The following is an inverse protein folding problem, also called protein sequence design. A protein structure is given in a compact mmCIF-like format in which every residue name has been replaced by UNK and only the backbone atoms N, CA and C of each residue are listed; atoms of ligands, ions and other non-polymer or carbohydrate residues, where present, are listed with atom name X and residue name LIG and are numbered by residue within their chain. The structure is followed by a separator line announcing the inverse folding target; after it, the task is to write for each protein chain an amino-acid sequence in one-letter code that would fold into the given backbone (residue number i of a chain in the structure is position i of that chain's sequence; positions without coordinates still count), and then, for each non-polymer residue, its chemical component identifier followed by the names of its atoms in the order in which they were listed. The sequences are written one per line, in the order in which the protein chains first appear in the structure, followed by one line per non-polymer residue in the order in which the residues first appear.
data_IF_513551077757
#
_entry.id   IF_513551077757
#
_cell.length_a   1.000
_cell.length_b   1.000
_cell.length_c   1.000
_cell.angle_alpha   90.00
_cell.angle_beta   90.00
_cell.angle_gamma   90.00
#
_symmetry.space_group_name_H-M   'P 1'
#
loop_
_entity.id
_entity.type
_entity.pdbx_description
1 polymer ?
#
# COMPACT_ATOMS: atom_id res chain seq x y z
N UNK A 1 -5.55 12.21 7.71
CA UNK A 1 -5.89 11.09 8.81
C UNK A 1 -5.46 11.44 10.34
N UNK A 2 -5.84 11.15 11.23
CA UNK A 2 -5.72 11.29 12.72
C UNK A 2 -4.93 10.40 13.45
N UNK A 3 -4.03 11.30 14.28
CA UNK A 3 -3.02 10.44 14.54
C UNK A 3 -3.37 9.05 15.35
N UNK A 4 -4.37 9.07 15.70
CA UNK A 4 -4.82 7.77 16.48
C UNK A 4 -5.11 6.47 15.62
N UNK A 5 -5.11 6.80 14.20
CA UNK A 5 -5.60 5.80 12.98
C UNK A 5 -3.80 4.93 12.46
N UNK A 6 -4.38 4.16 12.26
CA UNK A 6 -3.12 3.31 12.08
C UNK A 6 -3.12 2.87 10.99
N UNK A 7 -2.43 2.82 9.85
CA UNK A 7 -1.96 3.08 8.19
C UNK A 7 -1.07 1.79 7.92
N UNK A 8 -1.44 0.47 7.46
CA UNK A 8 -0.88 -0.66 7.85
C UNK A 8 -0.09 -0.66 6.33
N UNK A 9 1.40 -0.59 5.76
CA UNK A 9 1.62 -0.75 5.06
C UNK A 9 2.60 -1.93 4.57
N UNK A 10 2.31 -2.60 3.29
CA UNK A 10 2.52 -3.84 2.88
C UNK A 10 3.60 -4.01 1.73
N UNK A 11 4.59 -4.63 1.95
CA UNK A 11 5.08 -4.61 0.70
C UNK A 11 4.62 -4.71 -0.33
N UNK A 12 4.89 -3.67 -1.88
CA UNK A 12 4.41 -3.71 -3.00
C UNK A 12 4.84 -5.22 -4.21
N UNK A 13 4.33 -6.29 -3.49
CA UNK A 13 4.48 -7.34 -4.29
C UNK A 13 3.26 -7.77 -4.32
N UNK A 14 2.22 -7.50 -5.90
CA UNK A 14 1.33 -7.91 -6.12
C UNK A 14 0.97 -9.36 -6.96
N UNK A 15 2.10 -10.02 -7.09
CA UNK A 15 1.76 -11.65 -7.21
C UNK A 15 2.46 -12.22 -6.17
N UNK A 16 2.55 -11.97 -4.59
CA UNK A 16 3.24 -12.64 -3.60
C UNK A 16 1.56 -12.93 -2.98
N UNK A 17 1.64 -14.17 -3.18
CA UNK A 17 0.12 -14.42 -2.40
C UNK A 17 -0.28 -14.15 -0.64
N UNK A 18 0.88 -14.42 -0.03
CA UNK A 18 1.06 -13.95 1.49
C UNK A 18 0.43 -12.26 1.36
N UNK A 19 1.88 -11.63 0.97
CA UNK A 19 1.56 -10.48 1.12
C UNK A 19 -0.54 -9.74 0.80
N UNK A 20 -0.48 -10.26 -0.95
CA UNK A 20 -1.92 -10.16 -1.25
C UNK A 20 -3.44 -10.63 -0.34
N UNK A 21 -3.13 -11.64 0.07
CA UNK A 21 -3.64 -12.33 1.38
C UNK A 21 -3.78 -11.54 2.98
N UNK A 22 -2.20 -10.80 2.97
CA UNK A 22 -2.76 -10.17 4.32
C UNK A 22 -3.25 -8.92 3.92
N UNK A 23 -3.15 -7.82 3.01
CA UNK A 23 -3.54 -6.84 2.51
C UNK A 23 -5.26 -7.10 2.53
N UNK A 24 -5.99 -8.05 2.06
CA UNK A 24 -7.34 -8.45 1.68
C UNK A 24 -7.69 -8.29 3.38
N UNK A 25 -7.45 -8.62 3.78
CA UNK A 25 -7.67 -9.19 5.60
C UNK A 25 -7.44 -7.79 6.01
N UNK A 26 -6.49 -7.42 5.87
CA UNK A 26 -6.80 -5.94 6.37
C UNK A 26 -7.41 -5.19 6.03
N UNK A 27 -7.89 -5.00 4.88
CA UNK A 27 -8.89 -4.68 4.21
C UNK A 27 -9.96 -4.94 4.87
N UNK A 28 -10.39 -6.13 5.01
CA UNK A 28 -12.26 -6.47 5.41
C UNK A 28 -12.11 -6.05 6.86
N UNK A 29 -10.88 -5.99 7.65
CA UNK A 29 -11.28 -5.58 9.06
C UNK A 29 -11.31 -3.97 8.88
N UNK A 30 -11.36 -3.19 8.31
CA UNK A 30 -11.88 -1.86 7.80
C UNK A 30 -10.13 -1.11 8.59
N UNK A 31 -9.13 -1.49 8.30
CA UNK A 31 -7.84 -0.46 8.53
C UNK A 31 -7.86 0.51 7.07
N UNK A 32 -6.73 1.31 7.56
CA UNK A 32 -6.76 1.96 6.44
C UNK A 32 -5.30 1.28 5.62
N UNK A 33 -5.01 1.68 4.70
CA UNK A 33 -4.23 0.53 4.08
C UNK A 33 -3.26 1.46 2.92
N UNK A 34 -2.49 0.95 2.62
CA UNK A 34 -1.57 1.57 1.35
C UNK A 34 -1.49 1.03 0.32
N UNK A 35 -1.85 1.04 -1.23
CA UNK A 35 -1.95 0.64 -2.50
C UNK A 35 -1.52 1.25 -2.82
N UNK A 36 0.02 0.59 -3.54
CA UNK A 36 0.82 1.36 -4.36
C UNK A 36 0.91 1.61 -5.53
N UNK A 37 0.85 2.81 -6.06
CA UNK A 37 0.73 3.04 -7.70
C UNK A 37 0.86 1.95 -8.27
N UNK A 38 0.21 1.71 -9.67
CA UNK A 38 0.75 0.79 -10.44
C UNK A 38 2.43 0.89 -11.21
N UNK A 39 2.81 2.63 -11.10
CA UNK A 39 3.81 2.73 -11.98
C UNK A 39 5.24 2.54 -10.45
N UNK A 40 4.87 2.49 -9.39
CA UNK A 40 6.08 2.19 -8.43
C UNK A 40 6.29 0.57 -8.27
N UNK A 41 7.65 0.74 -8.77
CA UNK A 41 8.26 -0.73 -9.32
C UNK A 41 9.26 -1.47 -8.32
N UNK A 42 9.56 -0.77 -6.76
CA UNK A 42 9.97 -1.03 -5.94
C UNK A 42 9.38 -1.83 -5.01
N UNK A 43 9.89 -2.48 -4.53
CA UNK A 43 8.77 -3.62 -3.76
C UNK A 43 8.64 -3.34 -2.20
N UNK A 44 9.70 -2.43 -1.49
CA UNK A 44 9.31 -2.17 -0.02
C UNK A 44 10.32 -0.30 -0.07
N UNK A 45 10.31 0.09 0.97
CA UNK A 45 10.58 1.60 1.30
C UNK A 45 11.92 1.26 1.41
N UNK A 46 12.52 0.73 1.54
CA UNK A 46 14.18 0.32 1.73
C UNK A 46 14.57 0.31 0.24
N UNK A 47 14.11 -0.30 -0.77
CA UNK A 47 14.72 -0.16 -2.02
C UNK A 47 13.89 1.36 -2.94
N UNK A 48 12.84 1.33 -2.01
CA UNK A 48 12.54 2.79 -3.08
C UNK A 48 13.78 3.99 -2.75
N UNK A 49 14.28 3.86 -1.17
CA UNK A 49 15.17 4.80 -0.76
C UNK A 49 16.59 4.39 -1.20
N UNK A 50 16.65 3.17 -1.87
CA UNK A 50 18.17 2.77 -2.28
C UNK A 50 18.19 3.83 -3.89
N UNK A 51 16.94 3.59 -4.41
CA UNK A 51 16.61 3.81 -5.83
C UNK A 51 16.38 5.48 -6.12
N UNK A 52 16.65 5.60 -4.54
CA UNK A 52 17.15 7.32 -5.13
C UNK A 52 15.89 8.45 -4.92
N UNK A 53 15.06 7.51 -4.39
CA UNK A 53 13.09 8.13 -4.38
C UNK A 53 13.37 8.88 -2.46
N UNK A 54 13.30 10.53 -2.87
CA UNK A 54 13.51 10.83 -1.33
C UNK A 54 12.27 10.48 0.07
N UNK A 55 12.76 10.61 1.02
CA UNK A 55 11.53 10.49 2.15
C UNK A 55 10.09 11.24 2.29
N UNK A 56 10.37 12.55 1.41
CA UNK A 56 9.39 13.31 0.89
C UNK A 56 8.32 12.75 0.10
N UNK A 57 8.91 12.32 -0.73
CA UNK A 57 8.61 11.38 -2.37
C UNK A 57 7.73 10.58 -1.61
N UNK A 58 8.40 9.82 -0.82
CA UNK A 58 7.91 8.44 -0.43
C UNK A 58 6.55 8.82 0.43
N UNK A 59 6.45 9.69 1.42
CA UNK A 59 5.62 10.49 2.54
C UNK A 59 4.08 10.90 1.26
N UNK A 60 4.47 12.00 0.47
CA UNK A 60 3.52 12.07 -0.18
C UNK A 60 2.67 10.92 -1.23
N UNK A 61 3.47 9.42 -1.77
CA UNK A 61 3.06 8.51 -2.25
C UNK A 61 2.24 8.08 -1.62
N UNK A 62 2.51 7.46 -0.14
CA UNK A 62 1.93 6.74 0.70
C UNK A 62 0.30 7.81 1.35
N UNK A 63 0.58 8.88 1.38
CA UNK A 63 -0.63 9.95 1.87
C UNK A 63 -1.87 9.86 0.69
N UNK A 64 -1.17 9.73 -0.90
CA UNK A 64 -1.95 9.93 -1.76
C UNK A 64 -2.21 8.82 -2.32
N UNK A 65 -1.89 7.51 -1.62
CA UNK A 65 -2.67 6.06 -1.77
C UNK A 65 -2.97 5.07 -1.07
N UNK A 66 -3.56 6.11 0.20
CA UNK A 66 -4.18 5.24 1.71
C UNK A 66 -5.62 5.29 1.56
N UNK A 67 -5.80 3.92 1.85
CA UNK A 67 -7.22 4.00 1.46
C UNK A 67 -7.70 2.46 2.56
N UNK A 68 -9.36 2.64 2.49
CA UNK A 68 -9.97 1.81 3.57
C UNK A 68 -11.51 1.60 2.78
N UNK A 69 -12.18 0.79 3.45
CA UNK A 69 -13.38 0.30 3.19
C UNK A 69 -13.77 -0.02 1.43
N UNK A 70 -14.88 0.23 1.20
CA UNK A 70 -14.95 -0.25 -0.64
C UNK A 70 -13.73 1.12 -1.47
N UNK A 71 -13.11 1.72 -1.13
CA UNK A 71 -12.46 2.58 -2.34
C UNK A 71 -10.87 1.28 -1.86
N UNK A 72 -10.84 1.00 -0.83
CA UNK A 72 -9.79 0.02 -0.61
C UNK A 72 -9.96 -1.51 -1.47
N UNK A 73 -10.92 -1.95 -1.24
CA UNK A 73 -11.50 -2.79 -2.19
C UNK A 73 -11.14 -3.08 -3.84
N UNK A 74 -11.58 -1.80 -3.99
CA UNK A 74 -11.95 -1.32 -5.45
C UNK A 74 -10.26 -1.31 -6.19
N UNK A 75 -9.52 -0.34 -5.20
CA UNK A 75 -7.60 -0.09 -5.46
C UNK A 75 -7.18 -1.60 -5.49
N UNK A 76 -7.58 -2.34 -4.51
CA UNK A 76 -6.73 -3.59 -4.57
C UNK A 76 -7.11 -5.06 -5.49
N UNK A 77 -8.53 -4.72 -6.24
CA UNK A 77 -8.58 -5.65 -7.09
C UNK A 77 -7.64 -5.27 -8.71
N UNK A 78 -7.85 -3.95 -8.36
CA UNK A 78 -6.71 -3.67 -9.54
C UNK A 78 -5.10 -3.87 -9.37
N UNK A 79 -5.05 -3.72 -8.18
CA UNK A 79 -3.44 -3.59 -7.56
C UNK A 79 -3.25 -5.07 -7.98
N UNK A 80 -3.61 -6.23 -7.20
CA UNK A 80 -3.28 -7.50 -7.09
C UNK A 80 -3.15 -8.06 -8.48
N UNK A 81 -1.95 -8.98 -8.67
CA UNK A 81 -1.73 -9.57 -10.16
C UNK A 81 -1.71 -11.24 -9.96
N UNK A 82 -2.64 -11.57 -8.79
CA UNK A 82 -2.90 -13.31 -8.79
C UNK A 82 -4.68 -13.32 -8.99
#
# INVERSE_FOLDING_TARGET
INSAEKILIFDNEPRNKEIVRLLEKAIKSMNYVVIWPETLKQKDINEMIMSGISTDEIEAIISNNTFHGLEAITKFVFWKKI
#
